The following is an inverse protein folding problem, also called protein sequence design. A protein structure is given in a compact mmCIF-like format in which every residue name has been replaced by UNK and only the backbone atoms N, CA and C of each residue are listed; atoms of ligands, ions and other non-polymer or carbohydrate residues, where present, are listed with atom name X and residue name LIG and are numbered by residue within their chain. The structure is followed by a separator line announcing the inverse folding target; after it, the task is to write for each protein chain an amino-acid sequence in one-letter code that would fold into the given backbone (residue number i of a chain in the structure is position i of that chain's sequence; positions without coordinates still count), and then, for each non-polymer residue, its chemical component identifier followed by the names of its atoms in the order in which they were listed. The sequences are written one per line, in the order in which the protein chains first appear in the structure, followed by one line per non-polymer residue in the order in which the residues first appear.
data_IF_753333185529
#
_entry.id   IF_753333185529
#
_cell.length_a   1.000
_cell.length_b   1.000
_cell.length_c   1.000
_cell.angle_alpha   90.00
_cell.angle_beta   90.00
_cell.angle_gamma   90.00
#
_symmetry.space_group_name_H-M   'P 1'
#
loop_
_entity.id
_entity.type
_entity.pdbx_description
1 polymer ?
#
# COMPACT_ATOMS: atom_id res chain seq x y z
N UNK A 1 -5.00 21.63 -10.97
CA UNK A 1 -3.89 22.37 -10.72
C UNK A 1 -2.71 21.26 -10.40
N UNK A 2 -1.15 21.64 -10.56
CA UNK A 2 -0.33 20.69 -11.11
C UNK A 2 -0.44 20.21 -9.17
N UNK A 3 -1.32 20.54 -8.53
CA UNK A 3 -0.68 19.94 -6.64
C UNK A 3 -2.13 18.52 -7.07
N UNK A 4 -2.88 18.99 -7.82
CA UNK A 4 -4.12 18.02 -7.80
C UNK A 4 -3.06 16.67 -8.56
N UNK A 5 -2.40 16.74 -9.20
CA UNK A 5 -1.89 15.75 -10.64
C UNK A 5 -1.06 15.16 -9.22
N UNK A 6 -0.22 15.26 -8.47
CA UNK A 6 0.82 15.07 -7.50
C UNK A 6 -0.31 14.37 -6.13
N UNK A 7 -1.27 14.50 -5.82
CA UNK A 7 -2.22 13.44 -5.02
C UNK A 7 -3.10 12.84 -5.49
N UNK A 8 -3.25 12.73 -6.86
CA UNK A 8 -3.55 11.66 -7.61
C UNK A 8 -3.17 10.34 -8.12
N UNK A 9 -1.90 10.82 -7.98
CA UNK A 9 -0.74 10.21 -9.10
C UNK A 9 0.54 9.70 -8.80
N UNK A 10 1.37 10.57 -7.80
CA UNK A 10 2.26 10.41 -6.76
C UNK A 10 2.26 9.78 -5.82
N UNK A 11 2.91 8.26 -5.55
CA UNK A 11 2.84 7.62 -4.24
C UNK A 11 4.37 7.03 -3.77
N UNK A 12 4.81 6.99 -2.69
CA UNK A 12 6.05 6.27 -2.68
C UNK A 12 5.85 4.86 -2.60
N UNK A 13 6.88 4.28 -3.94
CA UNK A 13 7.64 2.74 -3.65
C UNK A 13 8.70 2.51 -3.48
N UNK A 14 8.97 2.85 -1.78
CA UNK A 14 9.93 1.74 -1.26
C UNK A 14 10.45 0.47 -1.18
N UNK A 15 11.67 0.17 -1.90
CA UNK A 15 12.43 -1.18 -1.66
C UNK A 15 12.42 -1.36 0.16
N UNK A 16 12.08 -2.20 0.55
CA UNK A 16 12.33 -2.80 2.04
C UNK A 16 10.96 -2.72 2.60
N UNK A 17 10.42 -2.39 3.84
CA UNK A 17 9.45 -2.43 4.39
C UNK A 17 8.60 -1.44 4.29
N UNK A 18 7.22 -1.51 3.80
CA UNK A 18 6.27 -0.67 3.34
C UNK A 18 5.06 -0.50 4.08
N UNK A 19 4.37 0.10 4.50
CA UNK A 19 2.67 0.09 5.03
C UNK A 19 1.83 0.24 3.62
N UNK A 20 0.85 -0.76 3.02
CA UNK A 20 -0.17 -1.01 2.32
C UNK A 20 -1.29 -1.16 2.82
N UNK A 21 -2.43 -0.95 1.94
CA UNK A 21 -3.70 -0.89 1.98
C UNK A 21 -4.26 -2.25 1.28
N UNK A 22 -4.50 -3.13 2.00
CA UNK A 22 -5.16 -4.54 1.12
C UNK A 22 -6.94 -4.73 1.12
N UNK A 23 -7.11 -4.64 0.49
CA UNK A 23 -9.13 -5.02 0.92
C UNK A 23 -9.19 -6.57 0.22
N UNK A 24 -9.91 -6.95 1.95
CA UNK A 24 -10.32 -8.41 1.73
C UNK A 24 -11.46 -8.87 1.11
N UNK A 25 -10.95 -8.80 -0.21
CA UNK A 25 -12.36 -9.27 -1.31
C UNK A 25 -13.26 -10.44 -1.09
N UNK A 26 -12.45 -11.74 -0.81
CA UNK A 26 -13.26 -12.73 -0.81
C UNK A 26 -14.04 -13.06 0.48
N UNK A 27 -13.82 -11.81 1.52
CA UNK A 27 -13.92 -12.22 2.94
C UNK A 27 -14.76 -11.12 3.72
N UNK A 28 -14.15 -10.79 4.82
CA UNK A 28 -15.17 -10.01 5.80
C UNK A 28 -15.23 -8.62 4.61
N UNK A 29 -14.84 -8.31 3.62
CA UNK A 29 -14.96 -7.23 2.73
C UNK A 29 -14.37 -6.00 3.30
N UNK A 30 -13.32 -5.65 3.70
CA UNK A 30 -12.67 -4.80 4.54
C UNK A 30 -11.14 -4.15 4.48
N UNK A 31 -11.19 -2.89 4.48
CA UNK A 31 -9.47 -2.59 3.95
C UNK A 31 -9.06 -2.74 5.58
N UNK A 32 -7.32 -3.49 5.34
CA UNK A 32 -6.60 -3.74 6.09
C UNK A 32 -5.48 -2.82 6.13
N UNK A 33 -4.61 -2.46 6.81
CA UNK A 33 -3.33 -2.20 6.84
C UNK A 33 -2.38 -3.09 7.52
N UNK A 34 -1.57 -3.44 6.24
CA UNK A 34 -0.08 -4.04 6.94
C UNK A 34 1.34 -3.29 6.47
N UNK A 35 2.36 -4.23 7.05
CA UNK A 35 3.90 -3.73 7.13
C UNK A 35 4.17 -5.09 5.92
N UNK A 36 4.74 -4.77 4.91
CA UNK A 36 5.57 -6.02 3.95
C UNK A 36 6.78 -5.74 3.98
N UNK A 37 7.62 -6.84 3.71
CA UNK A 37 9.01 -6.09 3.47
C UNK A 37 9.38 -6.54 2.00
N UNK A 38 8.97 -5.50 0.67
CA UNK A 38 8.72 -6.09 -0.84
C UNK A 38 10.15 -6.48 -1.01
N UNK A 39 11.09 -6.88 -0.78
CA UNK A 39 12.27 -7.72 -1.24
C UNK A 39 11.94 -9.43 -0.81
N UNK A 40 11.38 -9.81 0.36
CA UNK A 40 10.95 -10.82 0.63
C UNK A 40 10.03 -11.50 1.01
N UNK A 41 8.73 -10.59 0.60
CA UNK A 41 7.29 -10.71 0.95
C UNK A 41 6.77 -10.88 2.41
N UNK A 42 7.93 -10.65 3.35
CA UNK A 42 7.07 -11.14 4.14
C UNK A 42 6.70 -10.00 5.10
N UNK A 43 5.50 -10.44 5.84
CA UNK A 43 4.63 -9.51 6.96
C UNK A 43 4.72 -9.71 8.59
N UNK A 44 4.85 -8.56 8.22
CA UNK A 44 5.21 -8.36 9.66
C UNK A 44 3.59 -7.74 10.66
#
# INVERSE_FOLDING_TARGET
DARDLDRAFMRANPEGVQIEAWFHLYGCRRWVRLSRDTRTDEIQ
#
